data_IF_743493862328
#
_entry.id   IF_743493862328
#
_cell.length_a   1.000
_cell.length_b   1.000
_cell.length_c   1.000
_cell.angle_alpha   90.00
_cell.angle_beta   90.00
_cell.angle_gamma   90.00
#
_symmetry.space_group_name_H-M   'P 1'
#
loop_
_entity.id
_entity.type
_entity.pdbx_description
1 polymer ?
#
# COMPACT_ATOMS: atom_id res chain seq x y z
N UNK A 1 -8.41 17.74 -22.18
CA UNK A 1 -7.63 16.72 -23.36
C UNK A 1 -6.47 16.64 -23.06
N UNK A 2 -5.52 15.91 -22.78
CA UNK A 2 -4.01 15.86 -22.26
C UNK A 2 -3.65 14.88 -22.90
N UNK A 3 -2.10 14.74 -22.86
CA UNK A 3 -1.17 13.65 -23.07
C UNK A 3 -1.47 11.96 -23.01
N UNK A 4 -2.79 11.70 -22.32
CA UNK A 4 -3.46 10.61 -22.77
C UNK A 4 -4.08 10.24 -23.32
N UNK A 5 -4.40 10.71 -24.68
CA UNK A 5 -5.46 10.66 -25.29
C UNK A 5 -4.95 9.80 -26.41
N UNK A 6 -3.89 8.67 -26.38
CA UNK A 6 -3.13 7.68 -26.73
C UNK A 6 -4.00 6.36 -26.11
N UNK A 7 -4.70 6.51 -24.80
CA UNK A 7 -4.38 5.43 -24.08
C UNK A 7 -6.38 5.36 -24.47
N UNK A 8 -6.86 6.52 -24.97
CA UNK A 8 -8.78 6.27 -25.23
C UNK A 8 -9.07 4.98 -25.80
N UNK A 9 -8.26 4.36 -26.75
CA UNK A 9 -8.81 3.02 -27.18
C UNK A 9 -8.59 1.81 -26.88
N UNK A 10 -7.35 2.59 -25.79
CA UNK A 10 -7.50 1.15 -24.49
C UNK A 10 -8.82 1.59 -23.82
N UNK A 11 -8.62 2.56 -22.93
CA UNK A 11 -9.86 3.03 -21.80
C UNK A 11 -11.08 2.61 -22.55
N UNK A 12 -11.68 2.29 -24.00
CA UNK A 12 -12.87 2.25 -24.30
C UNK A 12 -12.72 1.00 -24.70
N UNK A 13 -11.85 -0.02 -25.17
CA UNK A 13 -12.13 -1.56 -25.07
C UNK A 13 -12.17 -1.93 -24.14
N UNK A 14 -11.37 -1.58 -22.88
CA UNK A 14 -11.98 -2.02 -21.50
C UNK A 14 -13.10 -1.39 -21.04
N UNK A 15 -13.73 -0.45 -21.12
CA UNK A 15 -15.18 0.04 -21.16
C UNK A 15 -16.19 -1.10 -21.78
N UNK A 16 -15.71 -1.52 -22.88
CA UNK A 16 -16.74 -2.69 -23.82
C UNK A 16 -16.42 -4.31 -23.37
N UNK A 17 -15.19 -4.08 -22.55
CA UNK A 17 -14.85 -5.38 -21.82
C UNK A 17 -15.96 -5.51 -20.72
N UNK A 18 -15.50 -4.44 -19.41
CA UNK A 18 -15.91 -4.40 -18.31
C UNK A 18 -17.99 -3.83 -18.54
N UNK A 19 -18.61 -3.50 -19.68
CA UNK A 19 -19.83 -3.85 -20.03
C UNK A 19 -20.23 -4.96 -20.16
N UNK A 20 -19.99 -5.69 -21.28
CA UNK A 20 -20.05 -7.45 -21.66
C UNK A 20 -20.14 -7.92 -20.47
N UNK A 21 -18.75 -7.92 -19.35
CA UNK A 21 -19.17 -8.56 -17.84
C UNK A 21 -20.37 -8.02 -17.41
N UNK A 22 -21.34 -7.02 -17.68
CA UNK A 22 -21.86 -6.55 -16.44
C UNK A 22 -21.18 -5.85 -15.25
N UNK A 23 -20.14 -5.21 -14.96
CA UNK A 23 -19.93 -5.20 -14.02
C UNK A 23 -19.86 -3.00 -14.11
N UNK A 24 -19.79 -2.65 -15.05
CA UNK A 24 -20.57 -0.84 -14.82
C UNK A 24 -21.56 -0.57 -14.16
N UNK A 25 -22.36 -1.58 -13.75
CA UNK A 25 -24.03 -1.09 -13.05
C UNK A 25 -23.31 -1.23 -11.49
N UNK A 26 -23.46 -0.12 -10.40
CA UNK A 26 -23.70 -0.46 -9.05
C UNK A 26 -24.96 -1.94 -9.10
N UNK A 27 -24.71 -2.33 -8.31
CA UNK A 27 -23.15 -2.89 -7.21
C UNK A 27 -21.89 -3.65 -7.65
N UNK A 28 -22.72 -3.73 -9.18
CA UNK A 28 -21.44 -5.05 -9.78
C UNK A 28 -20.10 -4.29 -9.98
N UNK A 29 -19.93 -3.43 -9.96
CA UNK A 29 -18.47 -2.42 -9.69
C UNK A 29 -17.99 -2.61 -8.69
N UNK A 30 -18.37 -2.15 -7.45
CA UNK A 30 -18.24 -2.38 -6.54
C UNK A 30 -17.47 -3.81 -5.85
N UNK A 31 -17.93 -4.94 -6.03
CA UNK A 31 -17.81 -6.25 -6.35
C UNK A 31 -16.42 -6.75 -6.60
N UNK A 32 -16.47 -6.03 -8.02
CA UNK A 32 -15.39 -6.34 -8.90
C UNK A 32 -13.95 -5.82 -8.23
N UNK A 33 -14.32 -4.42 -8.37
CA UNK A 33 -12.98 -3.50 -7.45
C UNK A 33 -12.52 -4.21 -6.76
N UNK A 34 -13.36 -4.62 -5.57
CA UNK A 34 -12.57 -4.99 -4.48
C UNK A 34 -12.17 -6.95 -4.47
N UNK A 35 -12.66 -7.67 -5.37
CA UNK A 35 -11.87 -9.16 -6.16
C UNK A 35 -10.87 -8.63 -6.79
N UNK A 36 -10.59 -7.94 -7.25
CA UNK A 36 -9.39 -7.52 -8.11
C UNK A 36 -8.58 -6.66 -7.20
N UNK A 37 -9.02 -6.48 -6.13
CA UNK A 37 -7.69 -5.64 -5.45
C UNK A 37 -7.16 -7.04 -4.78
N UNK A 38 -8.01 -7.82 -4.20
CA UNK A 38 -7.76 -8.77 -3.31
C UNK A 38 -6.48 -10.17 -4.49
N UNK A 39 -6.88 -9.88 -5.81
CA UNK A 39 -6.27 -10.38 -6.76
C UNK A 39 -4.93 -9.81 -6.48
N UNK A 40 -4.58 -8.60 -6.71
CA UNK A 40 -3.51 -8.09 -6.82
C UNK A 40 -2.85 -8.01 -5.71
N UNK A 41 -3.87 -8.13 -4.65
CA UNK A 41 -2.54 -7.95 -3.14
C UNK A 41 -2.15 -9.37 -3.43
N UNK A 42 -2.97 -10.44 -3.24
CA UNK A 42 -2.43 -12.13 -3.56
C UNK A 42 -0.85 -12.06 -4.26
N UNK A 43 -0.80 -11.78 -5.71
CA UNK A 43 0.12 -11.69 -6.78
C UNK A 43 1.07 -10.58 -5.92
N UNK A 44 0.71 -9.38 -5.79
CA UNK A 44 1.87 -8.61 -5.40
C UNK A 44 2.40 -9.42 -3.82
N UNK A 45 1.95 -10.16 -3.27
CA UNK A 45 2.36 -10.69 -1.94
C UNK A 45 3.26 -12.12 -2.03
N UNK A 46 3.27 -12.64 -3.14
CA UNK A 46 3.89 -14.00 -3.66
C UNK A 46 4.98 -13.25 -4.44
N UNK A 47 4.73 -12.50 -5.26
CA UNK A 47 6.22 -11.57 -6.05
C UNK A 47 7.19 -11.17 -5.22
N UNK A 48 6.51 -10.92 -4.18
CA UNK A 48 7.44 -10.14 -2.64
C UNK A 48 8.68 -10.90 -1.92
N UNK A 49 7.46 -11.88 -1.87
CA UNK A 49 7.65 -13.10 -1.26
C UNK A 49 9.08 -14.42 -2.16
N UNK A 50 8.98 -13.95 -3.28
CA UNK A 50 9.73 -14.24 -4.20
C UNK A 50 11.15 -13.41 -4.70
N UNK A 51 11.11 -12.11 -4.60
CA UNK A 51 12.03 -11.13 -4.55
C UNK A 51 12.57 -10.77 -3.29
N UNK A 52 12.33 -10.87 -2.37
CA UNK A 52 12.84 -10.73 -0.86
C UNK A 52 13.22 -11.64 -0.63
N UNK A 53 14.69 -11.52 0.09
CA UNK A 53 14.93 -12.62 1.03
C UNK A 53 14.80 -12.39 3.03
N UNK A 54 13.94 -13.11 3.07
CA UNK A 54 13.14 -12.89 4.45
C UNK A 54 14.30 -13.38 5.59
N UNK A 55 15.08 -14.43 5.38
CA UNK A 55 16.26 -14.22 6.17
C UNK A 55 17.37 -13.41 6.84
N UNK A 56 17.64 -13.17 5.67
CA UNK A 56 18.26 -11.79 5.18
C UNK A 56 17.75 -10.73 6.34
N UNK A 57 16.35 -10.36 6.01
CA UNK A 57 15.82 -9.08 6.46
C UNK A 57 15.71 -9.06 8.02
N UNK A 58 15.65 -10.19 8.55
CA UNK A 58 15.28 -10.95 9.90
C UNK A 58 16.32 -10.33 10.77
N UNK A 59 17.24 -11.39 9.57
CA UNK A 59 18.79 -11.21 10.63
C UNK A 59 19.55 -10.00 11.38
N UNK A 60 18.79 -8.69 10.28
CA UNK A 60 19.56 -7.36 9.93
C UNK A 60 18.35 -6.72 10.98
N UNK A 61 17.25 -7.22 11.55
CA UNK A 61 16.12 -6.64 12.21
C UNK A 61 16.67 -6.84 13.31
N UNK A 62 17.13 -8.02 13.83
CA UNK A 62 17.61 -8.33 14.91
C UNK A 62 18.99 -7.70 15.20
N UNK A 63 19.98 -7.45 14.96
CA UNK A 63 21.23 -6.81 14.67
C UNK A 63 20.78 -5.01 15.22
N UNK A 64 20.17 -4.48 14.73
CA UNK A 64 19.16 -3.07 14.71
C UNK A 64 18.70 -3.28 15.89
N UNK A 65 18.15 -4.02 16.49
CA UNK A 65 17.49 -3.87 17.70
C UNK A 65 18.04 -4.36 18.66
N UNK A 66 19.28 -5.54 18.65
CA UNK A 66 20.31 -5.26 20.05
C UNK A 66 20.89 -4.26 19.92
N UNK A 67 21.60 -3.53 18.67
CA UNK A 67 21.90 -2.18 18.53
C UNK A 67 21.43 -0.55 19.49
N UNK A 68 20.29 -0.99 19.05
CA UNK A 68 19.02 0.36 19.67
C UNK A 68 18.80 -0.39 20.86
N UNK A 69 18.71 -1.23 21.90
CA UNK A 69 18.79 -1.39 22.95
C UNK A 69 19.78 -1.12 23.98
N UNK A 70 21.29 -1.56 23.11
CA UNK A 70 22.40 -0.91 23.67
C UNK A 70 22.92 0.66 23.76
N UNK A 71 22.12 1.12 22.52
CA UNK A 71 22.35 2.70 22.55
C UNK A 71 21.40 3.21 23.46
N UNK A 72 20.03 2.37 24.25
CA UNK A 72 19.52 3.29 24.86
C UNK A 72 19.86 2.98 26.34
N UNK A 73 20.33 1.59 26.63
CA UNK A 73 21.11 1.27 27.75
C UNK A 73 22.36 2.29 28.08
N UNK A 74 23.58 2.29 26.72
CA UNK A 74 24.55 3.84 27.11
C UNK A 74 23.57 5.19 27.59
N UNK A 75 22.54 5.52 26.90
CA UNK A 75 21.80 6.66 27.65
C UNK A 75 21.38 6.70 28.75
N UNK A 76 21.02 5.49 29.25
CA UNK A 76 20.33 5.61 30.77
C UNK A 76 21.43 5.51 31.93
N UNK A 77 22.38 4.79 31.19
CA UNK A 77 23.41 4.48 32.13
C UNK A 77 24.53 5.65 32.27
N UNK A 78 24.70 6.29 31.30
CA UNK A 78 25.69 7.27 31.21
C UNK A 78 27.15 7.05 30.83
N UNK A 79 27.22 5.70 30.67
CA UNK A 79 28.42 5.14 30.56
C UNK A 79 29.71 5.30 28.81
N UNK A 80 30.46 6.14 29.39
CA UNK A 80 31.33 6.81 28.14
C UNK A 80 31.68 5.86 27.38
N UNK A 81 32.21 4.26 27.94
CA UNK A 81 32.90 3.44 27.39
C UNK A 81 31.86 2.60 26.24
N UNK A 82 30.51 2.05 26.94
CA UNK A 82 29.71 1.73 26.00
C UNK A 82 29.14 2.98 24.63
N UNK A 83 28.95 3.80 25.36
CA UNK A 83 28.48 5.13 24.10
C UNK A 83 29.06 5.15 22.71
N UNK A 84 30.93 5.43 23.16
CA UNK A 84 31.86 5.19 22.38
C UNK A 84 31.92 3.58 21.66
N UNK A 85 31.68 2.73 22.16
CA UNK A 85 31.15 1.29 21.71
C UNK A 85 30.18 1.43 20.31
N UNK A 86 29.10 1.86 21.04
CA UNK A 86 27.68 2.16 19.80
C UNK A 86 28.02 2.96 18.82
N UNK A 87 28.80 4.04 18.97
CA UNK A 87 28.73 5.24 18.39
C UNK A 87 29.71 4.86 16.85
N UNK A 88 30.63 3.92 17.42
CA UNK A 88 31.50 3.06 16.43
C UNK A 88 30.88 2.18 15.35
N UNK A 89 29.31 1.55 15.84
CA UNK A 89 29.07 0.02 15.09
C UNK A 89 27.58 1.53 14.65
N UNK A 90 27.30 2.21 14.73
CA UNK A 90 25.90 3.06 14.36
C UNK A 90 26.29 3.25 12.32
N UNK A 91 27.78 3.37 12.28
CA UNK A 91 27.67 3.88 10.78
C UNK A 91 27.54 2.62 9.90
N UNK A 92 27.73 1.50 10.66
CA UNK A 92 27.57 -0.18 9.81
C UNK A 92 26.26 -0.29 9.67
N UNK A 93 25.45 0.20 11.09
CA UNK A 93 23.89 -0.17 11.11
C UNK A 93 22.83 0.75 10.43
N UNK A 94 23.72 1.87 10.27
CA UNK A 94 22.77 2.44 9.24
C UNK A 94 22.90 2.31 7.64
N UNK A 95 24.26 1.61 7.04
CA UNK A 95 24.49 1.29 5.92
C UNK A 95 23.45 -0.09 5.96
N UNK A 96 23.36 -0.68 6.83
CA UNK A 96 22.16 -2.01 6.73
C UNK A 96 21.09 -1.94 6.52
N UNK A 97 20.36 -0.79 7.78
CA UNK A 97 19.24 0.24 7.04
C UNK A 97 18.71 0.67 5.87
N UNK A 98 20.21 1.12 5.55
CA UNK A 98 19.67 1.51 4.38
C UNK A 98 20.03 0.47 3.07
N UNK A 99 20.35 -0.56 3.14
CA UNK A 99 20.09 -1.83 2.36
C UNK A 99 18.99 -2.57 2.61
N UNK A 100 18.30 -2.33 3.65
CA UNK A 100 16.67 -3.40 3.88
C UNK A 100 16.07 -1.95 3.29
N UNK A 101 16.42 -0.73 3.48
CA UNK A 101 15.27 -0.02 2.77
C UNK A 101 15.34 -0.05 1.48
N UNK A 102 16.40 -0.69 0.69
CA UNK A 102 16.40 -0.48 -0.67
C UNK A 102 15.86 -1.96 -1.46
N UNK A 103 16.17 -3.09 -0.29
CA UNK A 103 15.59 -4.40 -0.80
C UNK A 103 14.37 -4.25 -0.79
N UNK A 104 13.49 -3.37 0.15
CA UNK A 104 12.15 -3.41 0.36
C UNK A 104 11.22 -2.54 -0.94
N UNK A 105 12.59 -1.73 -1.51
CA UNK A 105 11.94 -0.05 -2.65
C UNK A 105 12.08 -1.56 -3.90
N UNK A 106 12.79 -1.97 -3.86
CA UNK A 106 13.09 -3.04 -5.00
C UNK A 106 12.27 -3.89 -5.66
N UNK A 107 10.86 -4.28 -4.55
CA UNK A 107 9.37 -4.72 -5.19
C UNK A 107 8.34 -3.76 -5.34
N UNK A 108 8.50 -2.65 -4.32
CA UNK A 108 7.68 -1.63 -4.58
C UNK A 108 7.65 -0.83 -5.97
N UNK A 109 9.26 -0.60 -6.47
CA UNK A 109 9.38 -0.20 -7.52
C UNK A 109 9.03 -0.95 -9.32
N UNK A 110 8.99 -2.19 -8.63
CA UNK A 110 8.61 -3.24 -9.98
C UNK A 110 7.49 -3.12 -10.25
N UNK A 111 6.26 -2.63 -9.20
CA UNK A 111 4.99 -3.09 -8.74
C UNK A 111 4.53 -1.36 -9.07
N UNK A 112 5.36 -0.56 -8.80
CA UNK A 112 4.55 0.51 -8.90
C UNK A 112 4.29 1.34 -10.15
N UNK A 113 5.15 0.82 -11.91
CA UNK A 113 4.57 1.02 -12.97
C UNK A 113 3.58 -0.10 -13.56
N UNK A 114 3.72 -1.17 -12.94
CA UNK A 114 1.87 -1.39 -13.94
C UNK A 114 1.07 -1.39 -13.01
N UNK A 115 0.83 -1.22 -11.44
CA UNK A 115 0.26 -0.99 -10.74
C UNK A 115 -0.42 0.64 -11.43
N UNK A 116 0.32 1.69 -11.72
CA UNK A 116 -0.05 2.86 -11.89
C UNK A 116 -0.47 2.97 -13.31
N UNK A 117 0.10 1.93 -14.40
CA UNK A 117 -0.27 1.75 -15.43
C UNK A 117 -1.98 1.36 -15.40
N UNK A 118 -2.39 0.30 -14.85
CA UNK A 118 -3.65 -0.48 -14.90
C UNK A 118 -4.35 0.89 -14.23
N UNK A 119 -4.32 1.98 -12.77
CA UNK A 119 -4.78 2.53 -12.02
C UNK A 119 -5.11 3.75 -13.38
N UNK A 120 -4.68 3.75 -14.56
CA UNK A 120 -4.82 4.84 -15.48
C UNK A 120 -5.80 4.70 -15.98
N UNK A 121 -5.77 3.73 -16.86
CA UNK A 121 -6.73 3.11 -17.62
C UNK A 121 -8.32 2.86 -17.04
N UNK A 122 -7.87 1.58 -15.77
CA UNK A 122 -9.23 2.07 -15.19
C UNK A 122 -9.73 3.19 -14.79
N UNK A 123 -8.96 4.67 -14.48
CA UNK A 123 -9.72 6.00 -13.90
C UNK A 123 -10.75 6.50 -15.51
N UNK A 124 -9.86 6.47 -17.10
CA UNK A 124 -10.32 6.15 -17.65
C UNK A 124 -11.91 5.74 -17.67
N UNK A 125 -11.76 4.46 -17.99
CA UNK A 125 -12.87 3.64 -18.44
C UNK A 125 -14.04 3.65 -16.98
N UNK A 126 -13.56 4.13 -15.99
CA UNK A 126 -14.85 4.12 -15.10
C UNK A 126 -14.94 6.06 -14.58
N UNK A 127 -14.81 6.63 -15.82
CA UNK A 127 -14.58 8.23 -15.43
C UNK A 127 -16.31 8.63 -15.34
N UNK A 128 -16.73 9.31 -14.19
CA UNK A 128 -18.37 10.08 -14.61
C UNK A 128 -19.24 8.85 -13.85
N UNK A 129 -18.49 7.41 -13.57
CA UNK A 129 -19.81 6.50 -13.40
C UNK A 129 -19.71 6.62 -11.48
N UNK A 130 -21.01 6.34 -11.15
CA UNK A 130 -21.24 6.26 -9.57
C UNK A 130 -20.63 5.27 -9.16
N UNK A 131 -20.03 4.67 -8.36
CA UNK A 131 -19.58 3.14 -7.98
C UNK A 131 -19.85 2.74 -6.64
N UNK A 132 -19.92 4.03 -5.60
CA UNK A 132 -20.48 3.62 -4.30
C UNK A 132 -20.92 4.81 -3.91
N UNK A 133 -22.11 4.48 -2.78
CA UNK A 133 -23.13 5.19 -2.19
C UNK A 133 -22.79 5.32 -0.87
N UNK A 134 -22.59 6.46 -0.30
CA UNK A 134 -22.05 6.22 0.91
C UNK A 134 -23.30 7.64 2.14
N UNK A 135 -23.59 7.01 3.42
CA UNK A 135 -24.24 7.62 3.87
C UNK A 135 -23.47 9.12 4.58
N UNK A 136 -22.58 9.25 4.59
CA UNK A 136 -21.70 10.25 5.07
C UNK A 136 -21.01 11.22 3.82
N UNK A 137 -20.69 12.56 4.35
CA UNK A 137 -20.04 13.16 3.67
C UNK A 137 -18.72 13.55 3.77
N UNK A 138 -18.00 13.91 3.32
CA UNK A 138 -16.63 13.65 3.13
C UNK A 138 -16.24 15.11 2.51
N UNK A 139 -14.81 15.69 3.06
CA UNK A 139 -14.26 17.00 2.59
C UNK A 139 -13.64 16.55 1.53
N UNK A 140 -14.42 17.84 0.88
CA UNK A 140 -13.86 17.43 -0.64
C UNK A 140 -12.24 17.44 -0.86
N UNK A 141 -11.42 16.67 -1.09
CA UNK A 141 -10.27 16.27 -1.16
C UNK A 141 -10.09 16.04 -2.68
N UNK A 142 -9.46 17.40 -3.55
CA UNK A 142 -9.65 17.62 -4.59
C UNK A 142 -8.92 16.81 -5.73
N UNK A 143 -7.64 15.80 -4.97
CA UNK A 143 -7.02 14.79 -5.75
C UNK A 143 -7.63 13.21 -5.71
N UNK A 144 -8.55 13.28 -4.74
CA UNK A 144 -8.94 11.90 -4.33
C UNK A 144 -10.80 11.33 -4.78
N UNK A 145 -11.10 12.80 -5.00
CA UNK A 145 -12.94 12.99 -4.98
C UNK A 145 -13.02 14.25 -5.64
N UNK A 146 -12.62 14.19 -7.19
CA UNK A 146 -13.20 14.98 -8.39
C UNK A 146 -14.69 14.30 -8.92
N UNK A 147 -15.83 15.01 -8.62
CA UNK A 147 -16.96 14.71 -8.73
C UNK A 147 -17.87 14.37 -8.09
N UNK A 148 -18.27 15.47 -6.82
CA UNK A 148 -18.53 15.10 -5.53
C UNK A 148 -20.14 16.03 -6.14
N UNK A 149 -21.27 15.45 -6.94
CA UNK A 149 -22.33 16.01 -7.23
C UNK A 149 -23.26 15.17 -5.61
N UNK A 150 -23.81 16.13 -4.81
CA UNK A 150 -24.33 15.66 -3.56
C UNK A 150 -26.07 15.92 -4.24
N UNK A 151 -26.55 14.52 -3.27
CA UNK A 151 -28.26 14.17 -3.43
C UNK A 151 -28.31 14.10 -1.67
N UNK A 152 -28.96 15.32 -1.13
CA UNK A 152 -28.83 15.57 -0.09
C UNK A 152 -27.98 15.24 0.96
N UNK A 153 -28.28 13.78 1.68
CA UNK A 153 -27.78 13.35 2.37
C UNK A 153 -26.22 11.92 1.66
N UNK A 154 -26.50 11.48 0.41
CA UNK A 154 -25.99 10.68 -0.03
C UNK A 154 -24.83 11.31 -0.91
N UNK A 155 -23.53 10.83 -0.68
CA UNK A 155 -22.20 10.97 -1.51
C UNK A 155 -22.29 9.76 -2.31
N UNK A 156 -22.35 10.11 -3.68
CA UNK A 156 -21.63 9.13 -4.81
C UNK A 156 -19.77 9.25 -4.90
N UNK A 157 -18.94 8.23 -4.95
CA UNK A 157 -17.86 8.31 -4.64
C UNK A 157 -17.59 7.85 -5.75
N UNK A 158 -16.76 8.17 -6.75
CA UNK A 158 -15.45 7.99 -7.77
C UNK A 158 -14.98 6.70 -7.79
N UNK A 159 -14.39 6.48 -9.07
CA UNK A 159 -13.54 5.18 -9.13
C UNK A 159 -12.06 5.54 -8.37
N UNK A 160 -11.73 6.32 -8.29
CA UNK A 160 -10.29 6.70 -7.48
C UNK A 160 -10.42 6.85 -6.08
N UNK A 161 -11.81 7.61 -5.43
CA UNK A 161 -11.88 7.34 -3.76
C UNK A 161 -12.09 5.89 -3.45
N UNK A 162 -13.53 5.20 -4.76
CA UNK A 162 -13.54 4.10 -3.63
C UNK A 162 -11.85 2.70 -4.00
N UNK A 163 -11.38 2.94 -4.43
CA UNK A 163 -10.01 2.68 -5.05
C UNK A 163 -9.06 2.15 -4.25
N UNK A 164 -8.85 3.81 -3.58
CA UNK A 164 -8.23 4.24 -2.18
C UNK A 164 -8.84 3.85 -1.29
N UNK A 165 -9.85 3.83 -1.06
CA UNK A 165 -10.61 3.26 0.08
C UNK A 165 -10.50 1.99 0.47
N UNK A 166 -10.81 1.38 -0.63
CA UNK A 166 -10.82 -0.17 -0.59
C UNK A 166 -8.96 -0.69 -0.28
N UNK A 167 -8.04 -0.17 -1.23
CA UNK A 167 -6.85 -0.35 -0.64
C UNK A 167 -6.43 -0.31 0.17
N UNK A 168 -6.61 0.64 0.79
CA UNK A 168 -6.64 1.26 2.20
C UNK A 168 -6.77 0.39 3.69
N UNK A 169 -8.44 0.28 3.71
CA UNK A 169 -9.10 -0.51 4.12
C UNK A 169 -8.32 -2.39 4.39
N UNK A 170 -8.47 -2.57 3.30
CA UNK A 170 -7.80 -4.17 2.57
C UNK A 170 -6.90 -4.23 2.97
N UNK A 171 -5.27 -3.10 2.57
CA UNK A 171 -4.20 -3.20 3.14
C UNK A 171 -4.25 -3.28 4.95
N UNK A 172 -4.76 -2.96 5.13
CA UNK A 172 -4.97 -3.31 6.64
C UNK A 172 -4.99 -4.48 7.22
N UNK A 173 -6.41 -5.16 6.51
CA UNK A 173 -7.40 -6.56 6.73
C UNK A 173 -5.71 -7.68 6.34
N UNK A 174 -5.45 -7.41 5.18
CA UNK A 174 -4.79 -8.42 4.44
C UNK A 174 -3.31 -8.53 5.48
N UNK A 175 -2.84 -7.49 5.70
CA UNK A 175 -1.75 -7.65 6.47
C UNK A 175 -1.31 -8.73 8.14
N UNK A 176 -3.07 -8.28 8.63
CA UNK A 176 -3.68 -9.14 9.84
C UNK A 176 -3.53 -10.26 9.45
N UNK A 177 -4.31 -10.33 8.55
CA UNK A 177 -5.01 -12.45 7.85
C UNK A 177 -2.96 -12.63 7.56
N UNK A 178 -1.96 -11.75 6.84
CA UNK A 178 -0.70 -12.56 7.14
C UNK A 178 -0.31 -13.00 7.72
N UNK A 179 -0.40 -12.60 9.12
CA UNK A 179 0.14 -12.21 10.11
C UNK A 179 0.88 -11.92 10.06
N UNK A 180 1.42 -10.97 10.03
CA UNK A 180 2.09 -9.20 9.29
C UNK A 180 2.24 -8.37 10.08
N UNK A 181 1.68 -8.87 12.13
CA UNK A 181 1.81 -8.04 12.55
C UNK A 181 2.93 -7.64 13.06
N UNK A 182 3.53 -6.42 13.36
CA UNK A 182 5.04 -6.34 14.19
C UNK A 182 4.27 -5.91 15.51
N UNK A 183 3.59 -6.65 16.51
CA UNK A 183 3.32 -6.74 17.73
C UNK A 183 3.34 -7.96 18.10
N UNK A 184 3.75 -8.30 19.65
CA UNK A 184 3.83 -9.30 20.16
C UNK A 184 4.92 -10.49 19.76
N UNK A 185 6.32 -10.17 19.93
CA UNK A 185 7.03 -10.84 20.51
C UNK A 185 6.78 -10.37 21.83
N UNK A 186 6.41 -11.80 22.17
CA UNK A 186 6.00 -12.17 23.66
C UNK A 186 7.56 -11.59 24.40
N UNK A 187 6.85 -10.47 25.72
CA UNK A 187 7.67 -10.31 26.47
C UNK A 187 7.66 -11.71 27.26
N UNK A 188 8.69 -11.97 27.31
CA UNK A 188 8.78 -13.52 28.85
C UNK A 188 9.03 -12.12 29.99
N UNK A 189 8.24 -12.41 30.71
CA UNK A 189 7.88 -12.15 31.87
C UNK A 189 8.96 -13.20 32.75
N UNK A 190 10.14 -12.42 33.67
CA UNK A 190 10.91 -12.65 34.10
C UNK A 190 12.21 -13.14 33.87
#
# INVERSE_FOLDING_TARGET
>A
MGWLSWLNPIGEWFQLVFYKIGVLYSPGSTYFIILFNITIAVLMSLLTRALIDVDKISRHQREIKEHNANKKKAMDTADKKLWQKVQRREEYIKKIQSEMMIQQMKPMLVWFVPITMIFFLMRTAFLNIPIAWMPFKFPEIWIIISNLKYLDKLTWMGFTGWYFLTSVGLGNFVRRFMGASPTATRMSPT
#
